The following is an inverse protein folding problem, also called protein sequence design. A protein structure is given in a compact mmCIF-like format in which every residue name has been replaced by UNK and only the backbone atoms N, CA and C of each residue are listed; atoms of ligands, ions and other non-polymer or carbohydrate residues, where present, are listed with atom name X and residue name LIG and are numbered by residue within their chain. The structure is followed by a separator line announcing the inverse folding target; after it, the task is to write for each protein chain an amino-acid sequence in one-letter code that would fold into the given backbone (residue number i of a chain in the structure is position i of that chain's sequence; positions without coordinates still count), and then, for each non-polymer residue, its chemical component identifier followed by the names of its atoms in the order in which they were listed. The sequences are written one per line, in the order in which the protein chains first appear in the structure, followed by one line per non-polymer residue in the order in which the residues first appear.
data_IF_855877243922
#
_entry.id   IF_855877243922
#
_cell.length_a   1.000
_cell.length_b   1.000
_cell.length_c   1.000
_cell.angle_alpha   90.00
_cell.angle_beta   90.00
_cell.angle_gamma   90.00
#
_symmetry.space_group_name_H-M   'P 1'
#
loop_
_entity.id
_entity.type
_entity.pdbx_description
1 polymer ?
#
# COMPACT_ATOMS: atom_id res chain seq x y z
N UNK A 1 -38.52 9.60 -73.64
CA UNK A 1 -37.66 10.26 -73.44
C UNK A 1 -37.95 10.79 -71.85
N UNK A 2 -38.36 10.56 -70.71
CA UNK A 2 -37.48 10.41 -69.81
C UNK A 2 -36.29 11.50 -69.25
N UNK A 3 -36.65 11.79 -68.29
CA UNK A 3 -36.90 11.69 -67.09
C UNK A 3 -36.80 13.20 -66.33
N UNK A 4 -37.22 14.28 -65.85
CA UNK A 4 -37.24 14.34 -64.37
C UNK A 4 -36.22 15.70 -64.56
N UNK A 5 -37.02 16.91 -63.84
CA UNK A 5 -36.90 18.25 -62.97
C UNK A 5 -35.81 17.58 -61.49
N UNK A 6 -34.67 18.11 -61.46
CA UNK A 6 -33.97 17.53 -60.17
C UNK A 6 -34.00 19.14 -59.74
N UNK A 7 -34.84 19.25 -58.12
CA UNK A 7 -35.39 20.00 -57.65
C UNK A 7 -34.45 19.24 -56.11
N UNK A 8 -33.08 20.20 -56.31
CA UNK A 8 -32.36 20.02 -54.84
C UNK A 8 -32.56 20.74 -53.56
N UNK A 9 -33.34 20.76 -52.65
CA UNK A 9 -33.59 20.47 -51.32
C UNK A 9 -32.15 20.93 -51.00
N UNK A 10 -32.85 21.81 -49.95
CA UNK A 10 -31.99 22.57 -49.19
C UNK A 10 -31.74 21.84 -48.22
N UNK A 11 -29.91 21.71 -47.90
CA UNK A 11 -29.79 20.59 -46.94
C UNK A 11 -29.42 21.71 -45.85
N UNK A 12 -30.45 21.66 -45.02
CA UNK A 12 -29.82 22.06 -43.33
C UNK A 12 -28.84 21.65 -42.68
N UNK A 13 -27.62 22.16 -42.47
CA UNK A 13 -26.60 21.49 -42.19
C UNK A 13 -26.89 21.71 -40.57
N UNK A 14 -27.48 20.72 -39.64
CA UNK A 14 -27.93 21.06 -38.50
C UNK A 14 -25.88 20.69 -37.64
N UNK A 15 -25.47 21.96 -37.09
CA UNK A 15 -24.15 21.74 -36.37
C UNK A 15 -24.58 20.97 -35.40
N UNK A 16 -24.73 19.56 -35.29
CA UNK A 16 -24.27 18.97 -33.70
C UNK A 16 -23.82 19.51 -32.72
N UNK A 17 -23.79 20.36 -31.95
CA UNK A 17 -23.00 20.95 -30.75
C UNK A 17 -21.87 19.64 -29.72
N UNK A 18 -21.18 19.60 -30.31
CA UNK A 18 -20.67 18.96 -29.05
C UNK A 18 -19.85 19.40 -27.63
N UNK A 19 -21.00 18.77 -27.13
CA UNK A 19 -21.06 18.90 -25.81
C UNK A 19 -19.34 18.75 -25.38
N UNK A 20 -18.71 19.83 -25.02
CA UNK A 20 -17.68 19.51 -24.63
C UNK A 20 -18.01 19.27 -22.93
N UNK A 21 -17.82 18.06 -22.37
CA UNK A 21 -17.62 17.76 -21.10
C UNK A 21 -16.39 18.44 -20.80
N UNK A 22 -16.82 19.24 -20.39
CA UNK A 22 -15.66 19.85 -19.38
C UNK A 22 -15.25 19.50 -18.20
N UNK A 23 -14.14 18.03 -17.92
CA UNK A 23 -13.59 17.89 -17.01
C UNK A 23 -13.26 18.57 -16.29
N UNK A 24 -14.13 18.78 -15.21
CA UNK A 24 -13.57 19.14 -13.84
C UNK A 24 -11.82 19.43 -13.50
N UNK A 25 -11.20 19.81 -13.90
CA UNK A 25 -9.77 19.87 -13.17
C UNK A 25 -9.88 19.94 -11.71
N UNK A 26 -10.41 18.71 -11.04
CA UNK A 26 -9.89 18.63 -9.53
C UNK A 26 -8.59 19.05 -9.26
N UNK A 27 -8.81 20.10 -8.74
CA UNK A 27 -7.90 20.75 -7.91
C UNK A 27 -7.01 19.91 -6.48
N UNK A 28 -6.13 19.23 -6.72
CA UNK A 28 -6.04 17.66 -6.00
C UNK A 28 -5.54 18.39 -4.52
N UNK A 29 -6.85 17.62 -3.85
CA UNK A 29 -6.92 18.43 -2.52
C UNK A 29 -5.48 17.17 -1.96
N UNK A 30 -4.91 17.76 -0.37
CA UNK A 30 -3.95 17.10 0.13
C UNK A 30 -3.79 15.59 0.10
N UNK A 31 -3.40 14.62 -0.06
CA UNK A 31 -3.69 13.20 0.23
C UNK A 31 -4.21 13.16 1.64
N UNK A 32 -4.48 12.10 1.75
CA UNK A 32 -5.18 11.26 2.89
C UNK A 32 -4.26 10.17 3.36
N UNK A 33 -4.53 9.81 4.75
CA UNK A 33 -3.60 8.82 5.29
C UNK A 33 -4.87 7.46 5.75
N UNK A 34 -4.89 6.09 5.41
CA UNK A 34 -5.35 5.92 5.88
C UNK A 34 -4.54 4.98 6.99
N UNK A 35 -4.80 4.57 8.34
CA UNK A 35 -4.06 3.57 9.17
C UNK A 35 -4.95 2.28 9.60
N UNK A 36 -4.68 1.07 9.43
CA UNK A 36 -5.57 -0.28 9.45
C UNK A 36 -4.74 -0.55 11.12
N UNK A 37 -5.41 -0.31 12.55
CA UNK A 37 -4.86 -1.23 14.08
C UNK A 37 -5.43 -1.99 14.19
N UNK A 38 -6.69 -2.73 13.52
CA UNK A 38 -7.20 -3.52 13.98
C UNK A 38 -6.68 -5.33 14.63
N UNK A 39 -7.20 -6.03 14.71
CA UNK A 39 -6.69 -7.45 15.60
C UNK A 39 -5.32 -8.05 14.83
N UNK A 40 -4.84 -8.29 15.83
CA UNK A 40 -2.99 -8.20 15.69
C UNK A 40 -3.22 -9.56 15.73
N UNK A 41 -2.13 -10.48 15.10
CA UNK A 41 -1.59 -11.73 15.57
C UNK A 41 -0.43 -11.35 16.55
N UNK A 42 -0.69 -11.92 17.87
CA UNK A 42 0.06 -11.51 18.89
C UNK A 42 1.53 -12.16 18.80
N UNK A 43 1.83 -12.98 17.91
CA UNK A 43 2.93 -13.22 17.52
C UNK A 43 3.98 -12.17 16.81
N UNK A 44 3.10 -11.81 15.80
CA UNK A 44 3.92 -10.73 14.79
C UNK A 44 3.76 -9.40 15.34
N UNK A 45 3.06 -9.15 16.54
CA UNK A 45 3.09 -8.09 16.69
C UNK A 45 2.18 -7.44 18.00
N UNK A 46 2.31 -7.21 19.24
CA UNK A 46 0.95 -7.38 20.44
C UNK A 46 0.47 -5.81 19.79
N UNK A 47 -0.59 -6.21 20.40
CA UNK A 47 -2.17 -4.92 20.50
C UNK A 47 -1.53 -3.78 21.06
N UNK A 48 -0.56 -4.00 21.90
CA UNK A 48 -0.31 -2.55 23.14
C UNK A 48 1.09 -2.05 21.73
N UNK A 49 1.78 -2.57 21.22
CA UNK A 49 2.77 -2.00 20.31
C UNK A 49 2.47 -1.61 18.96
N UNK A 50 0.88 -2.18 18.04
CA UNK A 50 0.01 -1.39 17.31
C UNK A 50 -0.10 -0.36 17.46
N UNK A 51 -1.06 -0.22 18.71
CA UNK A 51 -1.53 0.85 19.29
C UNK A 51 -0.55 1.77 19.50
N UNK A 52 0.47 1.78 20.55
CA UNK A 52 1.60 2.59 20.50
C UNK A 52 1.97 3.48 19.21
N UNK A 53 2.36 2.38 18.10
CA UNK A 53 3.08 2.60 17.08
C UNK A 53 1.99 3.97 16.29
N UNK A 54 0.41 2.93 16.36
CA UNK A 54 -0.54 4.12 15.24
C UNK A 54 -0.69 5.80 16.21
N UNK A 55 -0.67 5.24 17.56
CA UNK A 55 -0.26 6.73 18.02
C UNK A 55 0.90 7.14 17.84
N UNK A 56 1.56 6.82 17.88
CA UNK A 56 3.26 7.68 16.99
C UNK A 56 3.01 8.37 15.84
N UNK A 57 2.75 7.51 14.96
CA UNK A 57 2.18 7.85 13.72
C UNK A 57 1.16 9.07 13.43
N UNK A 58 0.19 8.82 14.55
CA UNK A 58 -1.22 9.67 14.26
C UNK A 58 -0.75 11.24 14.49
N UNK A 59 0.13 10.94 15.90
CA UNK A 59 0.47 12.05 16.52
C UNK A 59 1.59 13.32 16.32
N UNK A 60 2.15 12.41 15.38
CA UNK A 60 3.85 13.54 15.06
C UNK A 60 3.42 14.37 14.11
N UNK A 61 3.74 15.51 13.74
CA UNK A 61 2.96 16.88 13.55
C UNK A 61 3.90 16.95 12.00
N UNK A 62 4.88 16.55 11.81
CA UNK A 62 5.32 16.01 10.33
C UNK A 62 3.88 15.50 9.65
N UNK A 63 3.05 14.37 9.93
CA UNK A 63 2.24 13.95 9.50
C UNK A 63 0.87 14.68 9.25
N UNK A 64 0.64 15.12 10.41
CA UNK A 64 -0.41 16.52 10.26
C UNK A 64 -0.06 17.36 9.73
N UNK A 65 1.08 17.66 9.24
CA UNK A 65 1.21 18.89 8.08
C UNK A 65 1.18 18.17 6.90
N UNK A 66 1.41 16.79 6.41
CA UNK A 66 1.40 16.15 5.14
C UNK A 66 0.02 15.53 4.47
N UNK A 67 -0.87 15.51 5.42
CA UNK A 67 -2.02 14.73 5.20
C UNK A 67 -3.04 15.79 5.44
N UNK A 68 -4.35 15.75 4.55
CA UNK A 68 -5.03 16.64 4.99
C UNK A 68 -6.14 15.64 5.94
N UNK A 69 -6.15 14.25 6.50
CA UNK A 69 -6.91 13.66 7.00
C UNK A 69 -5.86 12.51 7.36
N UNK A 70 -6.53 12.17 8.61
CA UNK A 70 -5.61 11.07 9.13
C UNK A 70 -6.74 10.41 9.81
N UNK A 71 -7.07 8.77 9.34
CA UNK A 71 -7.84 8.13 10.03
C UNK A 71 -7.35 7.07 10.45
N UNK A 72 -8.27 6.24 11.66
CA UNK A 72 -7.57 5.30 11.68
C UNK A 72 -9.04 4.01 12.20
N UNK A 73 -9.03 3.48 11.15
CA UNK A 73 -9.49 1.93 11.49
C UNK A 73 -9.02 0.75 11.97
N UNK A 74 -9.98 0.69 13.25
CA UNK A 74 -9.97 -0.60 14.18
C UNK A 74 -10.69 -2.23 14.16
N UNK A 75 -10.93 -2.65 14.89
CA UNK A 75 -11.63 -3.95 14.92
C UNK A 75 -13.28 -3.63 14.81
N UNK A 76 -13.60 -4.07 13.93
CA UNK A 76 -14.92 -3.81 13.45
C UNK A 76 -15.44 -2.84 12.17
N UNK A 77 -14.13 -2.07 11.75
CA UNK A 77 -14.38 -1.30 10.52
C UNK A 77 -13.97 -1.86 9.32
N UNK A 78 -13.75 -3.23 8.94
CA UNK A 78 -12.97 -3.70 8.01
C UNK A 78 -13.47 -5.30 7.58
N UNK A 79 -14.59 -5.77 7.81
CA UNK A 79 -15.17 -6.63 7.68
C UNK A 79 -15.55 -6.20 5.96
N UNK A 80 -15.42 -7.12 5.05
CA UNK A 80 -15.59 -6.79 3.30
C UNK A 80 -15.35 -5.49 2.70
N UNK A 81 -15.74 -5.28 1.60
CA UNK A 81 -15.42 -4.07 0.82
C UNK A 81 -16.39 -3.11 1.07
N UNK A 82 -17.75 -3.33 2.01
CA UNK A 82 -18.63 -2.32 2.59
C UNK A 82 -18.12 -1.70 3.64
N UNK A 83 -17.62 -2.25 4.53
CA UNK A 83 -17.34 -1.98 5.74
C UNK A 83 -16.24 -0.22 5.17
N UNK A 84 -16.27 -0.05 6.57
CA UNK A 84 -16.35 1.71 7.09
C UNK A 84 -13.93 1.87 6.39
N UNK A 85 -13.80 0.75 6.32
CA UNK A 85 -12.45 0.84 5.17
C UNK A 85 -12.47 0.77 4.08
N UNK A 86 -13.08 -0.50 3.53
CA UNK A 86 -13.64 -1.01 2.40
C UNK A 86 -14.04 -0.17 1.70
N UNK A 87 -15.05 1.35 1.82
CA UNK A 87 -15.75 2.35 1.29
C UNK A 87 -14.68 3.14 1.40
N UNK A 88 -13.38 3.72 2.78
CA UNK A 88 -12.40 4.16 2.52
C UNK A 88 -11.29 4.12 1.02
N UNK A 89 -10.28 2.63 0.56
CA UNK A 89 -10.20 2.46 0.01
C UNK A 89 -10.32 2.60 -1.00
N UNK A 90 -12.10 2.23 -1.65
CA UNK A 90 -13.20 2.65 -3.00
C UNK A 90 -13.03 3.75 -3.26
N UNK A 91 -13.59 4.77 -2.16
CA UNK A 91 -13.26 6.09 -2.65
C UNK A 91 -11.58 6.96 -2.77
N UNK A 92 -10.97 6.47 -2.39
CA UNK A 92 -9.40 7.13 -2.72
C UNK A 92 -8.55 6.52 -3.96
N UNK A 93 -9.15 4.96 -4.63
CA UNK A 93 -9.27 4.69 -5.67
C UNK A 93 -9.46 5.00 -6.59
N UNK A 94 -8.59 5.97 -7.61
CA UNK A 94 -8.53 6.79 -8.40
C UNK A 94 -9.57 8.33 -8.73
N UNK A 95 -8.96 8.81 -7.06
CA UNK A 95 -9.87 10.57 -6.91
C UNK A 95 -8.81 11.49 -7.05
N UNK A 96 -7.59 11.27 -7.97
CA UNK A 96 -6.48 11.98 -8.56
C UNK A 96 -5.59 12.69 -7.42
N UNK A 97 -5.58 11.84 -6.21
CA UNK A 97 -3.87 12.06 -4.97
C UNK A 97 -3.84 10.73 -4.90
N UNK A 98 -2.70 10.70 -4.76
CA UNK A 98 -2.07 9.93 -4.12
C UNK A 98 -1.80 9.75 -2.43
N UNK A 99 -2.98 8.91 -2.28
CA UNK A 99 -3.38 8.73 -0.76
C UNK A 99 -2.81 7.19 -0.38
N UNK A 100 -1.93 7.42 1.00
CA UNK A 100 -1.57 6.17 1.69
C UNK A 100 -2.62 5.51 3.08
N UNK A 101 -2.41 4.32 2.99
CA UNK A 101 -2.98 2.96 3.48
C UNK A 101 -1.76 1.95 4.04
N UNK A 102 -1.69 2.76 5.78
CA UNK A 102 -0.86 1.50 6.60
C UNK A 102 -1.31 0.40 7.51
N UNK A 103 -1.36 -0.60 7.07
CA UNK A 103 -1.57 -1.67 7.77
C UNK A 103 -0.66 -2.48 8.86
N UNK A 104 -0.95 -1.20 10.30
CA UNK A 104 -0.25 -0.99 11.34
C UNK A 104 -0.44 -2.65 12.20
N UNK A 105 -1.39 -3.31 11.87
CA UNK A 105 -1.21 -4.73 13.00
C UNK A 105 -0.90 -5.97 12.36
N UNK A 106 -0.08 -5.57 10.94
CA UNK A 106 0.78 -6.72 9.66
C UNK A 106 -0.33 -7.60 8.94
N UNK A 107 -1.63 -7.35 9.79
CA UNK A 107 -2.66 -8.18 9.05
C UNK A 107 -3.37 -7.67 7.78
N UNK A 108 -3.90 -8.45 6.77
CA UNK A 108 -4.56 -7.83 6.02
C UNK A 108 -6.47 -8.35 6.25
N UNK A 109 -7.06 -7.70 6.48
CA UNK A 109 -7.98 -7.36 6.26
C UNK A 109 -8.71 -7.55 5.20
N UNK A 110 -10.33 -8.40 4.91
CA UNK A 110 -11.44 -8.40 4.41
C UNK A 110 -11.75 -7.14 3.19
N UNK A 111 -11.89 -6.12 3.78
CA UNK A 111 -12.14 -4.60 2.92
C UNK A 111 -10.86 -4.80 2.51
N UNK A 112 -9.62 -5.28 2.50
CA UNK A 112 -8.30 -4.53 1.35
C UNK A 112 -8.34 -6.38 0.75
N UNK A 113 -8.63 -7.35 0.65
CA UNK A 113 -8.80 -8.57 0.33
C UNK A 113 -9.25 -9.67 1.22
N UNK A 114 -10.31 -10.12 0.18
CA UNK A 114 -11.22 -10.91 0.62
C UNK A 114 -10.65 -12.50 0.81
N UNK A 115 -10.28 -13.20 1.96
CA UNK A 115 -9.93 -14.59 2.28
C UNK A 115 -10.90 -15.62 1.81
N UNK A 116 -10.49 -17.19 1.40
CA UNK A 116 -8.70 -16.76 0.84
C UNK A 116 -8.76 -16.83 -0.35
N UNK A 117 -7.89 -15.84 -0.74
CA UNK A 117 -7.66 -14.91 -2.21
C UNK A 117 -8.65 -15.40 -2.80
N UNK A 118 -10.16 -14.28 -2.88
CA UNK A 118 -11.47 -14.72 -3.02
C UNK A 118 -11.33 -13.77 -4.49
N UNK A 119 -10.57 -12.87 -5.00
CA UNK A 119 -10.07 -12.04 -5.77
C UNK A 119 -8.90 -11.96 -6.16
N UNK A 120 -7.97 -12.64 -6.88
CA UNK A 120 -6.43 -12.30 -6.88
C UNK A 120 -6.05 -11.74 -8.06
N UNK A 121 -6.75 -11.63 -8.24
CA UNK A 121 -6.72 -10.04 -9.74
C UNK A 121 -7.98 -9.17 -9.60
N UNK A 122 -7.86 -7.98 -9.06
CA UNK A 122 -9.05 -6.86 -8.57
C UNK A 122 -9.75 -6.88 -7.57
N UNK A 123 -8.49 -7.51 -6.81
CA UNK A 123 -9.22 -6.76 -5.24
C UNK A 123 -8.90 -5.28 -4.87
N UNK A 124 -9.63 -4.71 -3.55
CA UNK A 124 -9.69 -3.35 -3.82
C UNK A 124 -7.97 -3.15 -3.18
N UNK A 125 -7.29 -3.41 -2.16
CA UNK A 125 -5.82 -3.00 -2.10
C UNK A 125 -4.94 -3.41 -3.43
N UNK A 126 -5.51 -4.11 -4.43
CA UNK A 126 -4.24 -3.83 -5.84
C UNK A 126 -5.35 -2.98 -6.34
N UNK A 127 -6.14 -2.67 -6.78
CA UNK A 127 -6.94 -1.67 -7.41
C UNK A 127 -6.52 0.13 -6.91
N UNK A 128 -6.21 -0.12 -5.94
CA UNK A 128 -6.03 0.85 -4.89
C UNK A 128 -4.51 1.13 -5.30
N UNK A 129 -3.24 0.24 -5.45
CA UNK A 129 -1.85 0.32 -5.74
C UNK A 129 -2.02 0.82 -7.14
N UNK A 130 -2.54 -0.05 -7.98
CA UNK A 130 -2.87 0.47 -9.43
C UNK A 130 -2.86 1.69 -9.83
N UNK A 131 -3.88 1.80 -9.02
CA UNK A 131 -4.75 3.24 -9.27
C UNK A 131 -3.29 4.38 -9.21
N UNK A 132 -2.52 3.91 -7.83
CA UNK A 132 -1.44 4.98 -7.94
C UNK A 132 -0.61 5.62 -6.41
N UNK A 133 -1.73 4.68 -5.97
CA UNK A 133 -1.64 4.59 -4.39
C UNK A 133 -0.59 4.27 -3.46
N UNK A 134 -0.11 4.06 -2.15
CA UNK A 134 1.16 3.62 -0.97
C UNK A 134 0.31 2.61 -0.58
N UNK A 135 0.68 1.58 -0.09
CA UNK A 135 0.58 0.56 0.68
C UNK A 135 1.62 0.18 1.34
N UNK A 136 1.80 0.51 3.05
CA UNK A 136 2.91 0.41 3.62
C UNK A 136 2.24 -0.85 4.88
N UNK A 137 2.83 -1.93 4.52
CA UNK A 137 2.46 -3.21 5.74
C UNK A 137 4.23 -2.88 6.81
N UNK A 138 3.36 -3.05 8.03
CA UNK A 138 3.97 -2.93 9.06
C UNK A 138 3.93 -4.17 10.03
N UNK A 139 5.17 -4.82 10.24
CA UNK A 139 5.21 -5.83 11.23
C UNK A 139 5.31 -7.13 10.05
N UNK A 140 4.74 -8.48 10.37
CA UNK A 140 5.08 -9.96 9.53
C UNK A 140 3.45 -10.08 9.59
N UNK A 141 3.06 -10.84 8.35
CA UNK A 141 3.62 -11.08 7.03
C UNK A 141 2.99 -10.26 5.62
N UNK A 142 3.50 -9.08 5.62
CA UNK A 142 2.32 -8.51 4.40
C UNK A 142 1.58 -9.32 3.28
N UNK A 143 0.27 -9.06 3.48
CA UNK A 143 -1.07 -9.61 2.39
C UNK A 143 -1.40 -11.02 2.89
N UNK A 144 -0.79 -11.33 3.98
CA UNK A 144 -0.84 -13.20 4.10
C UNK A 144 -1.95 -13.80 5.37
N UNK A 145 -2.68 -12.80 5.75
CA UNK A 145 -3.57 -13.65 6.27
C UNK A 145 -4.55 -12.12 7.48
N UNK A 146 -5.42 -12.37 7.77
CA UNK A 146 -6.55 -11.58 9.02
C UNK A 146 -6.61 -12.29 9.73
N UNK A 147 -7.04 -11.54 11.35
CA UNK A 147 -7.32 -11.46 12.54
C UNK A 147 -8.52 -10.42 12.45
N UNK A 148 -9.44 -10.30 11.89
CA UNK A 148 -10.98 -9.99 12.12
C UNK A 148 -11.65 -11.01 13.09
N UNK A 149 -12.63 -9.77 13.83
CA UNK A 149 -13.22 -10.68 14.98
C UNK A 149 -12.25 -11.00 16.47
N UNK A 150 -11.22 -11.02 16.40
CA UNK A 150 -9.71 -11.15 17.18
C UNK A 150 -9.73 -12.77 16.97
N UNK A 151 -9.73 -13.34 15.73
CA UNK A 151 -9.28 -14.57 15.09
C UNK A 151 -8.67 -15.10 13.43
N UNK A 152 -7.93 -15.83 13.94
CA UNK A 152 -7.23 -16.00 12.92
C UNK A 152 -8.39 -16.35 11.30
N UNK A 153 -8.43 -15.81 10.61
CA UNK A 153 -9.53 -16.01 9.37
C UNK A 153 -8.47 -16.98 8.33
N UNK A 154 -9.46 -17.75 7.54
CA UNK A 154 -8.56 -18.23 6.29
C UNK A 154 -7.57 -17.22 6.01
N UNK A 155 -6.22 -17.80 5.57
CA UNK A 155 -5.13 -17.30 5.23
C UNK A 155 -5.63 -16.86 3.59
N UNK A 156 -5.23 -16.01 2.94
CA UNK A 156 -4.69 -15.73 1.84
C UNK A 156 -3.00 -16.30 1.13
N UNK A 157 -2.33 -16.65 2.58
CA UNK A 157 -1.48 -17.29 2.45
C UNK A 157 -0.49 -16.40 1.91
N UNK A 158 0.95 -16.91 0.74
CA UNK A 158 1.95 -16.20 0.91
C UNK A 158 1.20 -16.11 -0.89
N UNK A 159 0.64 -16.59 -1.64
CA UNK A 159 -0.10 -16.09 -2.99
C UNK A 159 -0.80 -14.41 -2.28
N UNK A 160 -1.05 -13.88 -1.26
CA UNK A 160 -1.46 -12.83 -1.23
C UNK A 160 -0.68 -11.83 -2.04
N UNK A 161 0.51 -11.82 -1.54
CA UNK A 161 0.83 -10.77 -2.03
C UNK A 161 1.65 -11.04 -3.65
N UNK A 162 1.72 -12.31 -3.35
CA UNK A 162 2.24 -13.01 -5.27
C UNK A 162 0.94 -12.50 -6.15
N UNK A 163 -0.69 -12.48 -5.45
CA UNK A 163 -1.28 -11.39 -6.13
C UNK A 163 -1.49 -9.57 -6.45
N UNK A 164 -1.33 -9.32 -5.00
CA UNK A 164 -1.31 -7.91 -5.46
C UNK A 164 -0.04 -7.56 -6.01
N UNK A 165 1.00 -7.78 -5.80
CA UNK A 165 2.25 -7.59 -6.93
C UNK A 165 2.29 -7.52 -8.27
N UNK A 166 1.34 -8.63 -8.58
CA UNK A 166 1.45 -9.33 -9.94
C UNK A 166 2.94 -10.36 -11.02
N UNK A 167 3.38 -10.94 -9.54
CA UNK A 167 4.11 -11.82 -9.26
C UNK A 167 3.96 -13.23 -9.64
N UNK A 168 3.58 -14.21 -10.15
CA UNK A 168 3.42 -15.14 -9.94
C UNK A 168 4.86 -16.25 -9.25
N UNK A 169 4.06 -16.56 -8.02
CA UNK A 169 5.18 -17.34 -6.77
C UNK A 169 6.42 -16.64 -5.93
N UNK A 170 5.96 -15.24 -6.34
CA UNK A 170 6.05 -14.33 -5.43
C UNK A 170 6.03 -14.81 -3.64
N UNK A 171 7.09 -14.62 -3.16
CA UNK A 171 7.11 -14.85 -1.55
C UNK A 171 7.95 -14.22 -0.43
N UNK A 172 7.39 -13.71 0.72
CA UNK A 172 8.48 -13.46 1.80
C UNK A 172 8.56 -14.24 2.71
N UNK A 173 8.67 -15.34 2.34
CA UNK A 173 9.07 -16.80 3.11
C UNK A 173 10.33 -16.74 3.81
N UNK A 174 10.43 -16.94 5.27
CA UNK A 174 11.88 -16.73 6.19
C UNK A 174 12.95 -17.68 5.18
N UNK A 175 14.30 -16.49 5.48
CA UNK A 175 15.34 -17.52 4.27
C UNK A 175 16.31 -17.78 5.15
N UNK A 176 15.93 -17.44 6.41
CA UNK A 176 17.03 -17.95 8.07
C UNK A 176 18.14 -16.88 7.65
N UNK A 177 18.44 -16.55 9.12
CA UNK A 177 19.64 -15.37 9.24
C UNK A 177 19.85 -14.40 8.82
N UNK A 178 18.68 -13.51 8.43
CA UNK A 178 18.25 -11.87 7.87
C UNK A 178 19.06 -11.08 8.82
N UNK A 179 20.15 -10.37 8.58
CA UNK A 179 20.95 -9.27 9.62
C UNK A 179 20.70 -8.19 8.59
N UNK A 180 19.73 -8.10 8.51
CA UNK A 180 19.46 -6.50 7.52
C UNK A 180 20.19 -5.39 8.71
N UNK A 181 21.18 -4.51 7.68
CA UNK A 181 22.06 -3.52 7.92
C UNK A 181 21.41 -2.52 6.75
N UNK A 182 21.11 -1.21 7.57
CA UNK A 182 21.12 0.00 6.74
C UNK A 182 21.62 0.31 5.66
N UNK A 183 21.12 0.28 4.48
CA UNK A 183 21.60 1.22 3.42
C UNK A 183 21.78 2.26 3.42
N UNK A 184 22.86 3.16 2.20
CA UNK A 184 22.62 4.60 2.31
C UNK A 184 21.33 5.24 2.33
N UNK A 185 20.22 4.56 1.70
CA UNK A 185 19.30 5.31 1.56
C UNK A 185 18.66 4.81 2.82
N UNK A 186 18.51 3.90 3.74
CA UNK A 186 18.31 4.02 4.86
C UNK A 186 18.59 4.77 5.97
N UNK A 187 20.08 5.22 6.07
CA UNK A 187 20.26 5.60 7.30
C UNK A 187 20.23 7.63 6.31
N UNK A 188 19.83 7.72 5.19
CA UNK A 188 19.69 8.91 4.86
C UNK A 188 17.99 9.51 5.14
N UNK A 189 17.00 8.60 5.23
CA UNK A 189 15.87 8.55 4.97
C UNK A 189 15.20 7.93 6.21
N UNK A 190 15.55 7.44 6.70
CA UNK A 190 15.16 6.31 7.97
C UNK A 190 16.14 6.13 8.99
N UNK A 191 16.69 7.53 9.75
CA UNK A 191 18.01 7.36 10.83
C UNK A 191 17.74 6.62 11.52
N UNK A 192 16.65 6.29 12.15
CA UNK A 192 16.22 5.29 13.34
C UNK A 192 16.24 4.10 12.86
N UNK A 193 16.65 3.69 11.97
CA UNK A 193 16.63 2.02 11.41
C UNK A 193 17.79 1.85 11.68
N UNK A 194 17.99 0.90 12.46
CA UNK A 194 19.07 -0.36 12.77
C UNK A 194 19.09 -1.67 12.57
N UNK A 195 20.37 -2.15 12.48
CA UNK A 195 20.14 -3.28 12.24
C UNK A 195 19.27 -4.47 12.90
N UNK A 196 18.41 -5.61 12.25
CA UNK A 196 18.11 -6.32 12.79
C UNK A 196 17.76 -7.41 12.03
N UNK A 197 16.88 -8.58 12.23
CA UNK A 197 16.32 -9.79 11.82
C UNK A 197 15.02 -9.94 11.27
N UNK A 198 14.84 -9.95 9.77
CA UNK A 198 13.65 -9.70 9.43
C UNK A 198 13.39 -11.74 9.38
N UNK A 199 12.13 -11.66 9.87
CA UNK A 199 12.07 -13.38 8.95
C UNK A 199 11.00 -13.40 7.81
N UNK A 200 10.70 -12.27 7.47
CA UNK A 200 9.70 -12.26 6.19
C UNK A 200 10.54 -11.13 5.30
N UNK A 201 11.58 -11.05 4.85
CA UNK A 201 12.34 -10.62 3.92
C UNK A 201 11.99 -10.38 2.84
N UNK A 202 11.89 -9.18 2.30
CA UNK A 202 12.18 -9.07 0.26
C UNK A 202 12.87 -10.10 0.07
N UNK A 203 12.20 -11.03 -1.01
CA UNK A 203 13.14 -11.67 -2.08
C UNK A 203 13.38 -11.17 -3.35
N UNK A 204 14.72 -10.62 -3.60
CA UNK A 204 14.83 -9.03 -4.41
C UNK A 204 14.94 -9.82 -5.62
N UNK A 205 15.22 -11.15 -6.19
CA UNK A 205 15.35 -11.22 -7.17
C UNK A 205 14.31 -12.18 -8.12
N UNK A 206 13.22 -12.09 -7.20
CA UNK A 206 11.97 -12.50 -7.11
C UNK A 206 11.04 -10.97 -8.52
N UNK A 207 11.47 -9.95 -8.66
CA UNK A 207 11.20 -8.90 -9.55
C UNK A 207 12.03 -8.78 -10.12
N UNK A 208 13.15 -9.29 -10.76
CA UNK A 208 14.01 -9.33 -11.91
C UNK A 208 13.08 -9.10 -13.39
N UNK A 209 12.61 -7.84 -14.17
CA UNK A 209 12.36 -8.11 -15.24
C UNK A 209 10.60 -7.55 -14.58
N UNK A 210 10.47 -7.86 -13.72
CA UNK A 210 9.09 -7.11 -13.59
C UNK A 210 8.63 -5.59 -13.59
N UNK A 211 7.57 -5.13 -13.25
CA UNK A 211 7.17 -3.88 -13.45
C UNK A 211 7.18 -3.03 -12.37
N UNK A 212 8.23 -3.21 -11.09
CA UNK A 212 8.61 -2.27 -10.23
C UNK A 212 10.04 -2.41 -9.94
N UNK A 213 10.27 -0.64 -9.83
CA UNK A 213 11.86 -0.43 -8.95
C UNK A 213 11.55 -0.75 -7.71
N UNK A 214 12.57 -1.25 -7.40
CA UNK A 214 12.77 -1.75 -5.52
C UNK A 214 13.63 -0.26 -5.19
N UNK A 215 13.42 0.14 -3.98
CA UNK A 215 14.58 1.05 -3.17
C UNK A 215 14.39 -0.36 -2.11
N UNK A 216 15.92 -0.06 -1.73
CA UNK A 216 16.07 -1.17 -0.04
C UNK A 216 16.92 0.22 1.06
N UNK A 217 15.93 -0.30 2.12
CA UNK A 217 16.53 0.85 3.00
C UNK A 217 17.32 0.08 3.70
N UNK A 218 17.53 -1.48 3.91
CA UNK A 218 18.53 -2.01 4.70
C UNK A 218 18.59 -3.49 3.59
N UNK A 219 19.53 -4.22 3.58
CA UNK A 219 19.81 -5.21 2.62
C UNK A 219 20.41 -5.87 3.84
N UNK A 220 20.04 -7.46 3.42
CA UNK A 220 20.81 -8.49 4.56
C UNK A 220 22.59 -8.69 4.09
N UNK A 221 23.61 -8.91 5.35
CA UNK A 221 25.03 -8.41 5.31
C UNK A 221 25.85 -9.39 4.23
N UNK A 222 24.80 -10.81 4.07
CA UNK A 222 25.18 -11.89 3.85
C UNK A 222 25.03 -12.32 2.17
N UNK A 223 23.40 -11.78 2.45
CA UNK A 223 22.92 -11.87 0.74
C UNK A 223 21.81 -11.10 0.20
N UNK A 224 23.03 -10.46 -0.44
CA UNK A 224 22.39 -8.98 -1.15
C UNK A 224 20.56 -9.41 -1.99
N UNK A 225 20.05 -10.34 -1.89
CA UNK A 225 18.72 -10.42 -2.76
C UNK A 225 17.93 -10.57 -1.37
N UNK A 226 18.48 -10.10 -0.27
CA UNK A 226 17.49 -10.23 0.84
C UNK A 226 17.36 -8.57 1.48
N UNK A 227 16.01 -8.43 1.69
CA UNK A 227 16.12 -6.97 2.34
C UNK A 227 14.74 -6.55 2.95
N UNK A 228 14.90 -5.49 4.19
CA UNK A 228 13.91 -5.15 5.05
C UNK A 228 14.62 -4.05 6.00
N UNK A 229 13.75 -2.56 5.60
CA UNK A 229 12.91 -2.52 4.99
C UNK A 229 12.94 -2.43 3.54
N UNK A 230 12.59 -2.47 2.59
CA UNK A 230 12.21 -1.45 0.69
C UNK A 230 10.48 -1.66 0.38
N UNK A 231 10.90 -0.90 -0.90
CA UNK A 231 9.49 -0.48 -1.50
C UNK A 231 9.47 -0.73 -2.92
N UNK A 232 8.56 -0.85 -3.20
CA UNK A 232 8.75 -1.62 -4.84
C UNK A 232 7.65 -0.26 -5.02
N UNK A 233 8.45 0.90 -6.02
CA UNK A 233 7.35 1.38 -6.82
C UNK A 233 6.70 1.01 -8.32
N UNK A 234 6.01 1.06 -8.65
CA UNK A 234 5.40 0.76 -10.20
C UNK A 234 5.49 1.40 -10.99
N UNK A 235 6.35 0.60 -11.72
CA UNK A 235 6.60 1.45 -13.36
C UNK A 235 5.48 1.82 -14.03
N UNK A 236 4.37 1.84 -14.01
CA UNK A 236 2.67 1.63 -14.46
C UNK A 236 2.71 3.06 -13.49
N UNK A 237 1.85 3.96 -14.40
CA UNK A 237 1.25 5.06 -14.18
C UNK A 237 -0.24 4.81 -14.15
N UNK A 238 -0.84 5.05 -12.75
CA UNK A 238 -1.93 4.92 -12.93
C UNK A 238 -2.74 6.07 -12.49
N UNK A 239 -4.01 6.35 -12.13
CA UNK A 239 -4.25 7.44 -12.31
C UNK A 239 -4.27 8.52 -11.17
N UNK A 240 -3.61 8.22 -10.40
CA UNK A 240 -2.87 8.98 -8.94
C UNK A 240 -1.82 9.27 -8.64
N UNK A 241 -0.76 8.50 -9.44
CA UNK A 241 0.39 8.29 -9.02
C UNK A 241 1.41 6.89 -9.47
N UNK A 242 2.19 6.56 -9.63
CA UNK A 242 3.23 5.56 -9.21
C UNK A 242 2.64 4.79 -8.14
N UNK A 243 2.01 4.26 -8.28
CA UNK A 243 1.86 3.09 -7.22
C UNK A 243 2.86 2.24 -6.33
N UNK A 244 3.11 2.44 -5.26
CA UNK A 244 4.03 1.83 -3.89
C UNK A 244 3.04 0.92 -3.17
N UNK A 245 4.17 -0.24 -3.03
CA UNK A 245 3.91 -1.32 -1.66
C UNK A 245 5.36 -1.20 -1.17
N UNK A 246 5.30 -0.87 0.12
CA UNK A 246 6.27 -1.11 1.00
C UNK A 246 6.24 -2.15 2.15
N UNK A 247 6.94 -2.62 2.58
CA UNK A 247 6.89 -3.68 3.72
C UNK A 247 7.79 -3.25 4.49
N UNK A 248 7.70 -3.40 5.73
CA UNK A 248 9.09 -2.98 6.45
C UNK A 248 8.61 -3.44 8.21
N UNK A 249 9.98 -4.02 8.79
CA UNK A 249 9.76 -4.56 9.85
C UNK A 249 9.21 -5.72 9.59
N UNK A 250 9.28 -6.26 9.01
CA UNK A 250 8.45 -7.87 8.78
C UNK A 250 9.34 -8.92 9.49
N UNK A 251 9.04 -8.60 11.04
CA UNK A 251 9.54 -9.45 12.31
C UNK A 251 8.51 -10.42 12.99
N UNK A 252 8.78 -11.27 13.44
CA UNK A 252 7.82 -11.87 14.10
C UNK A 252 8.11 -11.44 15.56
N UNK A 253 7.87 -10.28 15.78
CA UNK A 253 8.37 -9.65 17.44
C UNK A 253 7.08 -8.60 17.63
N UNK A 254 6.25 -9.53 18.25
CA UNK A 254 5.59 -9.13 19.26
C UNK A 254 5.89 -7.63 19.99
N UNK A 255 6.90 -7.46 20.78
CA UNK A 255 7.54 -6.21 20.88
C UNK A 255 8.95 -5.81 20.42
N UNK A 256 9.13 -5.16 20.11
CA UNK A 256 10.71 -4.38 20.53
C UNK A 256 11.52 -4.03 21.61
N UNK A 257 12.38 -4.57 21.77
CA UNK A 257 13.24 -4.27 22.96
C UNK A 257 13.68 -3.09 23.22
N UNK A 258 13.86 -2.26 21.80
CA UNK A 258 14.08 -1.01 21.89
C UNK A 258 13.49 0.05 22.10
N UNK A 259 13.00 0.97 22.93
CA UNK A 259 11.91 1.74 22.77
C UNK A 259 12.64 3.00 22.43
N UNK A 260 11.73 4.03 21.31
CA UNK A 260 10.27 3.74 21.12
C UNK A 260 10.32 2.87 20.09
N UNK A 261 9.33 1.56 19.96
CA UNK A 261 9.41 0.91 19.15
C UNK A 261 9.56 1.22 17.32
N UNK A 262 10.72 0.98 16.42
CA UNK A 262 11.33 1.39 15.55
C UNK A 262 10.29 1.28 14.78
N UNK A 263 9.03 0.95 14.72
CA UNK A 263 8.09 0.48 13.18
C UNK A 263 7.01 1.80 13.54
N UNK A 264 7.01 2.34 14.52
CA UNK A 264 6.37 3.65 14.28
C UNK A 264 7.05 5.06 14.50
N UNK A 265 8.07 5.05 14.80
CA UNK A 265 9.39 6.26 14.53
C UNK A 265 9.52 5.83 13.09
N UNK A 266 9.72 4.61 12.62
CA UNK A 266 10.76 4.70 11.02
C UNK A 266 9.46 5.21 9.78
N UNK A 267 8.54 4.30 10.29
CA UNK A 267 7.11 4.38 9.31
C UNK A 267 7.15 6.33 8.90
N UNK A 268 6.99 6.96 10.09
CA UNK A 268 6.87 8.11 10.21
C UNK A 268 8.67 8.82 9.76
N UNK A 269 9.31 8.64 9.77
CA UNK A 269 10.75 9.17 9.34
C UNK A 269 10.87 8.58 7.34
N UNK A 270 10.35 7.28 7.34
CA UNK A 270 10.15 6.75 5.38
C UNK A 270 9.05 7.67 5.19
N UNK A 271 7.68 7.70 5.66
CA UNK A 271 6.93 8.99 4.94
C UNK A 271 7.22 10.54 5.02
N UNK A 272 7.79 11.07 5.76
CA UNK A 272 8.22 12.45 5.53
C UNK A 272 9.43 12.64 5.23
N UNK A 273 10.44 11.74 4.83
CA UNK A 273 11.61 12.22 4.29
C UNK A 273 11.74 11.75 2.90
N UNK A 274 11.33 10.47 2.72
CA UNK A 274 11.30 9.50 1.27
C UNK A 274 9.93 9.43 0.69
N UNK A 275 8.93 9.48 1.01
CA UNK A 275 8.04 9.16 0.28
C UNK A 275 7.38 10.59 0.45
N UNK A 276 7.58 11.73 0.53
CA UNK A 276 7.14 13.00 0.00
C UNK A 276 8.50 13.58 -0.91
N UNK A 277 9.49 12.68 -1.31
CA UNK A 277 9.97 13.67 -1.94
C UNK A 277 10.23 12.28 -3.55
N UNK A 278 9.44 11.37 -3.03
CA UNK A 278 9.48 9.99 -4.07
C UNK A 278 7.90 9.68 -4.84
N UNK A 279 7.01 10.27 -4.31
CA UNK A 279 5.40 10.31 -4.35
C UNK A 279 5.00 11.45 -5.14
#
# INVERSE_FOLDING_TARGET
MMKIKLMCVLMMVAVLGISGTASAEVTPGKSELAIYSGPTNSGWISNDACQANTKTIMDDARMKKLFGAIDNFGDGTEEGYDSALGKWVKGHTGNGRQDVLITASGTCPSALYQFPNEDPDGSPVEEFVEAGNVVINVADWIFYMSYEGGNRSADNGPSGAANVFDIPGLTFGNRGGADEIPTALGEKYIPSLKPFNSVRPWHLEQFEGKPWTLHLFAVDKDDPNTADPAVAVSTEKGRDGNGMIAAMWQKDAAEWAEKPDPRGVGVVEFISNWLTAHG
#
